data_IF_012666441088
#
_entry.id   IF_012666441088
#
_cell.length_a   1.000
_cell.length_b   1.000
_cell.length_c   1.000
_cell.angle_alpha   90.00
_cell.angle_beta   90.00
_cell.angle_gamma   90.00
#
_symmetry.space_group_name_H-M   'P 1'
#
loop_
_entity.id
_entity.type
_entity.pdbx_description
1 polymer ?
#
# COMPACT_ATOMS: atom_id res chain seq x y z
N UNK A 1 -7.14 -1.92 -7.27
CA UNK A 1 -5.66 -2.32 -7.85
C UNK A 1 -4.67 -3.10 -8.37
N UNK A 2 -3.70 -2.79 -8.55
CA UNK A 2 -2.26 -3.51 -8.57
C UNK A 2 -1.07 -2.98 -7.69
N UNK A 3 -1.12 -3.76 -6.78
CA UNK A 3 0.63 -3.75 -5.83
C UNK A 3 2.05 -3.27 -6.44
N UNK A 4 2.32 -2.33 -6.75
CA UNK A 4 3.71 -2.29 -7.26
C UNK A 4 4.96 -2.60 -5.97
N UNK A 5 6.12 -3.58 -6.14
CA UNK A 5 7.18 -3.58 -5.70
C UNK A 5 7.93 -2.63 -4.91
N UNK A 6 8.47 -2.14 -4.07
CA UNK A 6 8.74 -1.18 -3.98
C UNK A 6 10.30 -1.69 -2.96
N UNK A 7 11.29 -0.93 -3.45
CA UNK A 7 12.34 -0.62 -2.82
C UNK A 7 12.83 -0.17 -1.82
N UNK A 8 12.02 -1.02 -0.17
CA UNK A 8 12.38 -0.98 0.80
C UNK A 8 12.82 -1.92 1.95
N UNK A 9 13.28 -1.80 2.74
CA UNK A 9 13.89 -2.76 4.05
C UNK A 9 12.53 -3.23 4.68
N UNK A 10 11.55 -2.65 4.65
CA UNK A 10 10.21 -2.77 5.40
C UNK A 10 9.62 -3.09 4.57
N UNK A 11 9.36 -2.60 3.43
CA UNK A 11 7.73 -2.87 2.57
C UNK A 11 8.09 -3.56 1.62
N UNK A 12 7.37 -4.48 1.23
CA UNK A 12 7.57 -5.28 -0.09
C UNK A 12 7.08 -5.19 -0.97
N UNK A 13 5.33 -4.09 -1.01
CA UNK A 13 4.55 -4.18 -2.05
C UNK A 13 3.54 -2.50 -1.59
N UNK A 14 3.06 -1.86 -2.43
CA UNK A 14 2.55 -0.77 -1.99
C UNK A 14 1.25 -0.91 -3.21
N UNK A 15 0.12 -0.54 -2.98
CA UNK A 15 -0.77 -0.03 -4.02
C UNK A 15 -1.42 0.88 -3.79
N UNK A 16 -2.17 2.13 -4.74
CA UNK A 16 -3.55 2.77 -4.18
C UNK A 16 -4.18 2.50 -5.15
N UNK A 17 -5.63 2.76 -4.32
CA UNK A 17 -6.96 2.70 -5.59
C UNK A 17 -7.27 4.75 -5.11
N UNK A 18 -7.52 5.19 -6.01
CA UNK A 18 -7.92 6.43 -6.24
C UNK A 18 -9.59 6.58 -5.88
N UNK A 19 -10.26 5.27 -6.56
CA UNK A 19 -11.45 5.87 -6.39
C UNK A 19 -12.15 5.30 -5.20
N UNK A 20 -11.28 4.66 -4.25
CA UNK A 20 -11.82 4.12 -3.09
C UNK A 20 -11.03 4.58 -1.91
N UNK A 21 -10.47 5.44 -2.30
CA UNK A 21 -9.42 6.13 -1.17
C UNK A 21 -8.33 5.50 -0.67
N UNK A 22 -7.97 4.10 -0.64
CA UNK A 22 -7.37 3.04 -0.28
C UNK A 22 -6.28 2.70 -0.68
N UNK A 23 -5.21 2.55 0.18
CA UNK A 23 -3.84 2.04 0.29
C UNK A 23 -3.99 0.89 1.39
N UNK A 24 -3.45 0.06 0.41
CA UNK A 24 -2.33 -0.98 0.75
C UNK A 24 -1.28 -1.46 0.89
N UNK A 25 -0.74 -1.51 1.63
CA UNK A 25 1.00 -2.09 2.26
C UNK A 25 1.11 -3.66 2.21
N UNK A 26 1.84 -4.03 1.97
CA UNK A 26 2.65 -5.17 2.11
C UNK A 26 3.60 -5.20 2.91
N UNK A 27 4.20 -5.78 4.18
CA UNK A 27 5.47 -6.00 4.74
C UNK A 27 6.16 -6.88 4.33
N UNK A 28 7.81 -6.44 4.34
CA UNK A 28 8.51 -7.60 3.63
C UNK A 28 8.78 -8.62 5.12
N UNK A 29 8.75 -8.08 6.52
CA UNK A 29 8.63 -9.17 7.52
C UNK A 29 7.68 -9.65 7.89
N UNK A 30 6.65 -9.49 7.66
CA UNK A 30 5.50 -10.42 7.30
C UNK A 30 4.40 -10.34 6.56
N UNK A 31 3.73 -11.93 6.00
CA UNK A 31 3.09 -11.59 4.86
C UNK A 31 1.62 -11.18 4.89
N UNK A 32 1.59 -10.37 6.03
CA UNK A 32 0.72 -9.20 6.24
C UNK A 32 0.46 -8.12 5.37
N UNK A 33 -0.94 -7.97 4.64
CA UNK A 33 -1.51 -7.05 4.06
C UNK A 33 -2.20 -6.35 4.92
N UNK A 34 -2.08 -4.86 4.87
CA UNK A 34 -2.52 -4.15 5.72
C UNK A 34 -3.43 -2.70 4.86
N UNK A 35 -4.46 -2.76 5.24
CA UNK A 35 -5.42 -1.52 4.49
C UNK A 35 -5.45 -0.47 5.29
N UNK A 36 -5.44 0.60 4.28
CA UNK A 36 -5.86 2.29 4.88
C UNK A 36 -6.88 2.84 4.30
N UNK A 37 -7.79 3.01 5.20
CA UNK A 37 -8.58 3.80 4.49
C UNK A 37 -8.68 5.39 4.52
N UNK A 38 -9.94 5.79 3.68
CA UNK A 38 -9.59 7.19 3.43
C UNK A 38 -8.27 8.13 3.76
N UNK A 39 -7.16 7.37 2.62
CA UNK A 39 -5.71 7.95 2.71
C UNK A 39 -6.25 8.96 1.12
N UNK A 40 -6.19 10.27 1.79
CA UNK A 40 -6.15 11.25 0.60
C UNK A 40 -4.98 11.33 -0.35
N UNK A 41 -5.04 11.54 -1.46
CA UNK A 41 -3.66 11.94 -2.38
C UNK A 41 -3.28 13.34 -1.82
N UNK A 42 -2.03 13.65 -1.86
CA UNK A 42 -1.51 15.23 -1.54
C UNK A 42 -2.02 15.85 -3.08
N UNK A 43 -2.32 17.44 -2.68
CA UNK A 43 -3.12 18.62 -3.89
C UNK A 43 -1.67 19.13 -4.64
#
# INVERSE_FOLDING_TARGET
MKRKLVNSSVIASIGYDNANELLEMEFSESVDIYQYYNVELPV
#
